data_IF_481200417100
#
_entry.id   IF_481200417100
#
_cell.length_a   1.000
_cell.length_b   1.000
_cell.length_c   1.000
_cell.angle_alpha   90.00
_cell.angle_beta   90.00
_cell.angle_gamma   90.00
#
_symmetry.space_group_name_H-M   'P 1'
#
loop_
_entity.id
_entity.type
_entity.pdbx_description
1 polymer ?
#
# COMPACT_ATOMS: atom_id res chain seq x y z
N UNK A 1 -10.26 24.19 -44.66
CA UNK A 1 -8.98 23.58 -46.14
C UNK A 1 -9.42 22.14 -46.17
N UNK A 2 -9.73 21.76 -47.40
CA UNK A 2 -10.62 20.67 -48.11
C UNK A 2 -8.45 19.80 -48.38
N UNK A 3 -8.54 18.50 -47.52
CA UNK A 3 -7.66 17.41 -47.27
C UNK A 3 -7.77 16.48 -48.46
N UNK A 4 -7.44 16.30 -49.15
CA UNK A 4 -7.12 15.02 -50.20
C UNK A 4 -6.56 13.90 -49.74
N UNK A 5 -6.28 12.88 -49.12
CA UNK A 5 -5.57 12.05 -48.21
C UNK A 5 -5.00 10.94 -49.69
N UNK A 6 -3.65 11.03 -50.15
CA UNK A 6 -3.48 9.86 -50.35
C UNK A 6 -2.78 8.60 -50.21
N UNK A 7 -2.96 8.10 -50.31
CA UNK A 7 -1.87 6.46 -49.19
C UNK A 7 -1.49 5.90 -50.54
N UNK A 8 -0.14 6.00 -50.35
CA UNK A 8 0.96 5.32 -51.41
C UNK A 8 1.91 4.17 -50.38
N UNK A 9 1.30 2.48 -50.16
CA UNK A 9 2.30 1.92 -49.77
C UNK A 9 3.23 1.28 -50.49
N UNK A 10 4.55 0.92 -49.75
CA UNK A 10 5.46 -0.02 -50.44
C UNK A 10 5.79 -1.31 -49.21
N UNK A 11 6.72 -1.92 -50.12
CA UNK A 11 7.52 -3.41 -49.38
C UNK A 11 8.71 -2.96 -48.90
N UNK A 12 9.27 -2.58 -47.40
CA UNK A 12 10.79 -2.96 -47.42
C UNK A 12 11.37 -3.42 -46.61
N UNK A 13 12.65 -4.03 -46.84
CA UNK A 13 13.39 -5.17 -46.46
C UNK A 13 13.92 -4.46 -44.84
N UNK A 14 13.68 -5.03 -43.99
CA UNK A 14 14.63 -4.94 -42.41
C UNK A 14 15.67 -4.93 -42.33
N UNK A 15 16.49 -5.07 -41.50
CA UNK A 15 17.88 -5.33 -41.50
C UNK A 15 18.17 -6.71 -41.33
N UNK A 16 17.36 -6.86 -40.82
CA UNK A 16 17.97 -8.79 -40.66
C UNK A 16 17.38 -9.25 -42.20
N UNK A 17 16.16 -9.07 -42.93
CA UNK A 17 15.92 -8.90 -44.34
C UNK A 17 16.57 -9.01 -45.21
N UNK A 18 17.48 -7.50 -44.94
CA UNK A 18 18.71 -7.20 -46.37
C UNK A 18 20.12 -8.07 -45.97
N UNK A 19 20.11 -8.64 -44.64
CA UNK A 19 21.41 -9.29 -44.56
C UNK A 19 21.39 -10.71 -45.23
N UNK A 20 19.67 -11.24 -45.20
CA UNK A 20 19.58 -12.54 -45.98
C UNK A 20 19.38 -12.47 -47.31
N UNK A 21 19.00 -11.19 -47.39
CA UNK A 21 18.90 -11.10 -49.01
C UNK A 21 20.69 -11.54 -49.48
N UNK A 22 21.36 -10.16 -48.73
CA UNK A 22 22.77 -11.02 -48.97
C UNK A 22 23.51 -12.05 -49.03
N UNK A 23 23.43 -12.62 -47.66
CA UNK A 23 24.31 -13.97 -47.45
C UNK A 23 23.26 -14.61 -47.04
N UNK A 24 21.92 -15.00 -47.45
CA UNK A 24 21.57 -16.69 -47.65
C UNK A 24 20.20 -16.25 -46.32
N UNK A 25 19.64 -17.19 -46.08
CA UNK A 25 18.41 -17.46 -45.01
C UNK A 25 19.42 -18.22 -43.86
N UNK A 26 18.93 -18.11 -42.85
CA UNK A 26 19.05 -18.78 -41.43
C UNK A 26 19.55 -20.10 -41.50
N UNK A 27 18.32 -20.58 -41.94
CA UNK A 27 18.13 -22.41 -42.32
C UNK A 27 19.48 -22.66 -43.71
N UNK A 28 19.36 -21.63 -44.64
CA UNK A 28 20.43 -22.04 -45.41
C UNK A 28 21.97 -22.02 -45.07
N UNK A 29 22.17 -21.18 -44.26
CA UNK A 29 23.03 -20.58 -43.42
C UNK A 29 23.38 -22.04 -42.78
N UNK A 30 23.05 -22.44 -41.74
CA UNK A 30 22.98 -23.65 -40.78
C UNK A 30 23.20 -24.77 -41.67
N UNK A 31 22.68 -24.95 -42.91
CA UNK A 31 23.19 -26.18 -44.09
C UNK A 31 24.06 -26.16 -44.43
N UNK A 32 24.77 -25.06 -44.80
CA UNK A 32 25.90 -24.85 -45.63
C UNK A 32 27.16 -24.38 -44.07
N UNK A 33 27.03 -24.29 -43.19
CA UNK A 33 28.13 -24.58 -42.06
C UNK A 33 28.37 -25.96 -41.52
N UNK A 34 27.19 -26.96 -42.04
CA UNK A 34 27.53 -28.54 -41.44
C UNK A 34 28.37 -29.28 -42.24
N UNK A 35 29.70 -29.90 -41.85
CA UNK A 35 30.46 -30.70 -42.80
C UNK A 35 29.93 -32.04 -42.85
N UNK A 36 30.11 -33.08 -44.10
CA UNK A 36 29.72 -33.98 -44.21
C UNK A 36 29.93 -34.66 -42.82
N UNK A 37 30.83 -34.93 -42.18
CA UNK A 37 31.24 -35.21 -41.24
C UNK A 37 30.35 -35.41 -39.73
N UNK A 38 29.27 -34.30 -39.78
CA UNK A 38 28.69 -33.96 -38.91
C UNK A 38 29.16 -32.61 -37.93
N UNK A 39 27.91 -31.65 -37.14
CA UNK A 39 28.17 -30.41 -36.72
C UNK A 39 28.05 -30.69 -35.44
N UNK A 40 28.66 -30.42 -34.21
CA UNK A 40 28.52 -30.37 -32.53
C UNK A 40 27.55 -29.73 -32.17
N UNK A 41 25.91 -29.89 -31.66
CA UNK A 41 24.83 -29.16 -31.62
C UNK A 41 25.28 -27.72 -30.98
N UNK A 42 25.80 -28.06 -29.80
CA UNK A 42 26.25 -26.70 -29.01
C UNK A 42 27.61 -25.73 -29.60
N UNK A 43 28.22 -26.41 -30.93
CA UNK A 43 28.62 -25.51 -31.59
C UNK A 43 27.76 -24.23 -32.77
N UNK A 44 26.74 -25.29 -33.26
CA UNK A 44 26.08 -24.51 -34.39
C UNK A 44 25.19 -23.63 -33.39
N UNK A 45 24.96 -23.52 -32.01
CA UNK A 45 23.77 -22.76 -31.49
C UNK A 45 24.60 -21.39 -30.81
N UNK A 46 26.13 -21.53 -31.24
CA UNK A 46 26.52 -20.62 -30.56
C UNK A 46 26.95 -19.68 -31.61
N UNK A 47 26.74 -19.87 -33.00
CA UNK A 47 26.52 -19.03 -33.92
C UNK A 47 25.38 -18.28 -34.28
N UNK A 48 25.35 -16.92 -34.63
CA UNK A 48 24.79 -15.65 -34.39
C UNK A 48 22.95 -16.06 -35.48
N UNK A 49 22.95 -17.03 -36.32
CA UNK A 49 22.24 -17.69 -37.19
C UNK A 49 21.39 -19.00 -36.61
N UNK A 50 22.29 -19.27 -35.74
CA UNK A 50 22.36 -20.81 -35.53
C UNK A 50 20.96 -21.26 -34.46
N UNK A 51 20.55 -21.14 -33.76
CA UNK A 51 19.59 -21.22 -33.07
C UNK A 51 18.43 -20.72 -33.53
N UNK A 52 17.80 -19.72 -34.65
CA UNK A 52 17.03 -19.89 -35.42
C UNK A 52 17.04 -20.67 -37.07
N UNK A 53 17.99 -20.74 -37.54
CA UNK A 53 18.21 -21.23 -38.39
C UNK A 53 18.23 -22.62 -38.37
N UNK A 54 18.59 -23.72 -36.93
CA UNK A 54 18.30 -24.85 -36.80
C UNK A 54 16.89 -25.23 -36.49
N UNK A 55 16.06 -24.68 -36.35
CA UNK A 55 14.79 -24.86 -35.90
C UNK A 55 14.28 -24.74 -37.18
N UNK A 56 14.54 -23.90 -38.37
CA UNK A 56 13.77 -23.70 -39.80
C UNK A 56 14.13 -25.02 -40.79
N UNK A 57 15.48 -25.37 -40.62
CA UNK A 57 16.26 -26.36 -40.92
C UNK A 57 15.57 -27.63 -40.95
N UNK A 58 15.91 -27.47 -39.59
CA UNK A 58 15.18 -29.10 -39.16
C UNK A 58 13.44 -29.26 -39.80
N UNK A 59 12.71 -28.34 -39.46
CA UNK A 59 11.05 -28.31 -39.91
C UNK A 59 10.96 -28.37 -41.41
N UNK A 60 12.02 -28.00 -42.55
CA UNK A 60 12.76 -27.74 -43.96
C UNK A 60 12.93 -29.64 -44.01
N UNK A 61 13.03 -30.28 -43.11
CA UNK A 61 13.90 -31.48 -43.11
C UNK A 61 15.13 -31.65 -43.80
N UNK A 62 15.98 -30.22 -44.53
CA UNK A 62 17.38 -30.59 -44.49
C UNK A 62 18.30 -31.07 -43.61
N UNK A 63 18.12 -31.16 -42.73
CA UNK A 63 19.18 -31.63 -41.32
C UNK A 63 18.53 -32.87 -40.43
N UNK A 64 19.46 -33.45 -39.71
CA UNK A 64 18.88 -34.56 -38.63
C UNK A 64 19.99 -34.02 -37.76
N UNK A 65 19.12 -34.68 -36.47
CA UNK A 65 19.70 -35.03 -35.23
C UNK A 65 20.28 -36.12 -34.87
N UNK A 66 21.55 -37.03 -34.69
CA UNK A 66 21.71 -38.06 -34.17
C UNK A 66 22.30 -37.80 -32.52
N UNK A 67 21.25 -38.06 -31.48
CA UNK A 67 21.45 -37.49 -30.34
C UNK A 67 22.32 -38.56 -29.43
N UNK A 68 22.66 -40.19 -30.55
CA UNK A 68 23.67 -41.60 -29.51
C UNK A 68 25.19 -40.99 -30.36
N UNK A 69 25.46 -40.25 -30.73
CA UNK A 69 26.70 -39.86 -31.09
C UNK A 69 27.70 -39.90 -29.85
N UNK A 70 28.76 -40.59 -30.00
CA UNK A 70 29.97 -40.11 -28.83
C UNK A 70 30.62 -38.91 -29.02
N UNK A 71 30.36 -37.94 -28.01
CA UNK A 71 31.29 -36.58 -27.64
C UNK A 71 29.35 -35.57 -27.73
N UNK A 72 28.06 -36.32 -27.34
CA UNK A 72 26.77 -35.67 -27.24
C UNK A 72 26.33 -35.37 -28.81
N UNK A 73 24.75 -34.38 -28.57
CA UNK A 73 24.02 -34.52 -30.19
C UNK A 73 24.60 -33.94 -31.40
N UNK A 74 24.71 -34.53 -32.12
CA UNK A 74 25.37 -33.91 -33.29
C UNK A 74 24.22 -33.90 -34.61
N UNK A 75 24.70 -33.26 -35.51
CA UNK A 75 23.57 -32.67 -36.26
C UNK A 75 24.38 -33.26 -38.00
N UNK A 76 23.71 -33.46 -38.86
CA UNK A 76 23.80 -34.23 -40.17
C UNK A 76 22.91 -33.42 -41.30
N UNK A 77 23.40 -33.59 -42.94
CA UNK A 77 22.89 -32.87 -43.32
C UNK A 77 21.94 -34.03 -43.77
N UNK A 78 20.67 -34.13 -44.37
CA UNK A 78 20.01 -34.60 -44.61
C UNK A 78 19.53 -34.91 -46.15
N UNK A 79 19.91 -33.64 -46.82
CA UNK A 79 20.01 -33.68 -48.51
C UNK A 79 21.49 -33.04 -48.79
N UNK A 80 21.69 -33.46 -50.35
CA UNK A 80 22.95 -32.81 -50.66
C UNK A 80 22.73 -31.27 -51.15
N UNK A 81 21.72 -31.00 -51.54
CA UNK A 81 21.54 -29.40 -52.06
C UNK A 81 20.28 -29.04 -51.66
N UNK A 82 20.22 -27.84 -51.35
CA UNK A 82 19.28 -27.36 -50.84
C UNK A 82 18.47 -25.84 -52.03
N UNK A 83 17.67 -25.41 -51.83
CA UNK A 83 16.89 -24.14 -52.50
C UNK A 83 16.54 -23.21 -51.35
N UNK A 84 17.25 -21.65 -51.37
CA UNK A 84 17.18 -21.04 -50.63
C UNK A 84 16.14 -20.11 -51.15
N UNK A 85 14.93 -20.59 -50.98
CA UNK A 85 13.54 -19.83 -51.69
C UNK A 85 13.28 -18.39 -50.77
N UNK A 86 13.58 -18.55 -49.35
CA UNK A 86 13.51 -16.97 -48.59
C UNK A 86 14.22 -15.96 -49.12
N UNK A 87 15.63 -16.41 -49.24
CA UNK A 87 16.68 -15.39 -50.36
C UNK A 87 16.23 -15.00 -51.57
N UNK A 88 15.95 -15.99 -52.39
CA UNK A 88 15.38 -15.45 -53.73
C UNK A 88 13.81 -14.64 -53.55
N UNK A 89 12.89 -14.70 -52.50
CA UNK A 89 11.91 -14.11 -52.17
C UNK A 89 12.56 -12.39 -51.62
N UNK A 90 13.20 -12.56 -50.80
CA UNK A 90 13.51 -11.19 -50.17
C UNK A 90 14.35 -10.43 -51.35
N UNK A 91 15.18 -10.77 -52.19
CA UNK A 91 15.92 -10.22 -53.63
C UNK A 91 14.39 -9.81 -54.46
N UNK A 92 13.51 -10.59 -54.80
CA UNK A 92 12.75 -9.43 -55.50
C UNK A 92 11.76 -8.62 -54.92
N UNK A 93 11.90 -8.47 -53.59
CA UNK A 93 11.44 -7.15 -53.13
C UNK A 93 12.22 -5.85 -52.92
N UNK A 94 13.92 -6.70 -53.11
CA UNK A 94 14.74 -5.63 -52.53
C UNK A 94 14.99 -5.23 -54.48
N UNK A 95 14.30 -5.56 -55.36
CA UNK A 95 14.37 -5.26 -56.92
C UNK A 95 13.17 -4.52 -57.16
N UNK A 96 12.17 -3.64 -56.84
CA UNK A 96 10.83 -3.57 -56.31
C UNK A 96 9.92 -4.13 -57.05
N UNK A 97 10.09 -5.52 -57.16
CA UNK A 97 9.42 -6.30 -57.53
C UNK A 97 8.77 -7.45 -56.59
N UNK A 98 8.13 -6.38 -55.51
CA UNK A 98 6.86 -7.19 -54.02
C UNK A 98 6.08 -7.43 -54.43
N UNK A 99 5.16 -7.18 -55.78
CA UNK A 99 3.79 -7.18 -56.13
C UNK A 99 3.58 -8.80 -57.12
N UNK A 100 5.14 -9.72 -57.33
CA UNK A 100 5.01 -10.69 -57.33
C UNK A 100 4.95 -11.93 -56.51
N UNK A 101 4.98 -11.34 -55.29
CA UNK A 101 5.07 -12.36 -54.01
C UNK A 101 3.52 -12.92 -54.14
N UNK A 102 3.11 -13.49 -53.46
CA UNK A 102 1.80 -13.68 -53.14
C UNK A 102 1.64 -13.14 -51.40
N UNK A 103 0.29 -12.65 -51.10
CA UNK A 103 0.15 -12.55 -49.96
C UNK A 103 -0.29 -13.01 -48.76
N UNK A 104 0.23 -14.38 -49.33
CA UNK A 104 0.30 -15.18 -47.95
C UNK A 104 1.95 -15.16 -47.88
N UNK A 105 2.78 -15.37 -48.60
CA UNK A 105 3.98 -14.81 -48.38
C UNK A 105 4.57 -13.77 -47.88
N UNK A 106 4.43 -12.70 -48.22
CA UNK A 106 4.26 -11.66 -47.43
C UNK A 106 4.13 -11.36 -45.91
N UNK A 107 2.81 -11.86 -45.76
CA UNK A 107 2.36 -11.96 -44.29
C UNK A 107 3.47 -12.60 -43.22
N UNK A 108 3.87 -14.10 -44.05
CA UNK A 108 4.85 -14.79 -43.38
C UNK A 108 6.36 -14.03 -43.04
N UNK A 109 6.89 -14.09 -44.31
CA UNK A 109 8.19 -12.92 -44.20
C UNK A 109 7.88 -11.58 -42.97
N UNK A 110 6.74 -10.83 -43.21
CA UNK A 110 6.60 -10.16 -41.78
C UNK A 110 6.77 -10.56 -40.88
N UNK A 111 5.63 -11.71 -40.42
CA UNK A 111 5.86 -12.58 -39.42
C UNK A 111 7.11 -12.92 -38.96
N UNK A 112 8.17 -12.93 -39.55
CA UNK A 112 9.48 -13.24 -39.48
C UNK A 112 10.58 -11.96 -39.74
N UNK A 113 9.95 -10.71 -39.28
CA UNK A 113 10.48 -9.17 -39.45
C UNK A 113 11.69 -9.41 -40.18
N UNK A 114 11.27 -10.03 -41.37
CA UNK A 114 12.30 -9.85 -42.65
C UNK A 114 11.68 -8.60 -43.59
N UNK A 115 10.75 -8.36 -43.86
CA UNK A 115 9.54 -7.20 -44.57
C UNK A 115 8.76 -5.92 -43.89
N UNK A 116 8.95 -4.88 -44.25
CA UNK A 116 7.68 -4.32 -43.44
C UNK A 116 7.00 -3.57 -44.36
N UNK A 117 5.79 -3.05 -44.08
CA UNK A 117 4.94 -2.37 -45.17
C UNK A 117 5.22 -0.84 -44.91
N UNK A 118 5.32 -0.11 -46.02
CA UNK A 118 5.71 1.14 -45.47
C UNK A 118 4.41 2.46 -45.92
N UNK A 119 3.78 2.44 -45.30
CA UNK A 119 2.96 3.96 -45.94
C UNK A 119 3.31 5.07 -46.15
N UNK A 120 3.44 5.95 -47.25
CA UNK A 120 3.74 7.09 -47.22
C UNK A 120 1.96 7.80 -47.34
N UNK A 121 2.16 8.81 -45.88
CA UNK A 121 0.90 9.62 -46.17
C UNK A 121 1.11 11.37 -46.96
N UNK A 122 0.86 11.17 -47.75
CA UNK A 122 0.77 12.79 -48.67
C UNK A 122 -0.67 12.91 -48.74
N UNK A 123 -0.86 14.93 -48.53
CA UNK A 123 -1.76 15.88 -47.92
C UNK A 123 -1.52 16.77 -49.02
N UNK A 124 -2.69 16.86 -49.92
CA UNK A 124 -3.07 17.63 -51.05
C UNK A 124 -4.17 18.66 -50.38
N UNK A 125 -3.15 19.93 -50.23
CA UNK A 125 -3.78 20.84 -49.24
C UNK A 125 -4.61 22.09 -50.31
N UNK A 126 -5.96 22.30 -50.01
CA UNK A 126 -6.52 23.27 -51.31
C UNK A 126 -6.78 24.31 -50.21
N UNK A 127 -7.48 25.57 -50.96
CA UNK A 127 -8.22 26.39 -50.19
C UNK A 127 -9.56 25.88 -50.12
N UNK A 128 -10.06 25.82 -49.13
CA UNK A 128 -11.68 25.45 -49.00
C UNK A 128 -12.13 26.06 -48.60
N UNK A 129 -14.02 26.39 -48.80
CA UNK A 129 -14.55 27.70 -48.79
C UNK A 129 -14.53 28.84 -47.28
N UNK A 130 -14.01 28.22 -46.33
CA UNK A 130 -13.45 28.74 -45.18
C UNK A 130 -12.08 29.16 -45.34
N UNK A 131 -11.26 29.55 -46.25
CA UNK A 131 -9.90 29.76 -46.48
C UNK A 131 -9.87 31.47 -46.12
N UNK A 132 -9.15 32.10 -45.13
CA UNK A 132 -9.21 33.30 -44.94
C UNK A 132 -7.81 33.81 -44.51
N UNK A 133 -6.88 35.00 -44.88
CA UNK A 133 -6.24 35.16 -44.60
C UNK A 133 -5.65 36.49 -43.24
N UNK A 134 -7.41 36.75 -43.07
CA UNK A 134 -7.14 37.48 -41.94
C UNK A 134 -7.83 36.67 -40.50
N UNK A 135 -6.94 36.55 -39.22
CA UNK A 135 -7.26 35.65 -38.39
C UNK A 135 -8.54 36.19 -37.73
N UNK A 136 -9.50 36.13 -38.01
CA UNK A 136 -10.74 36.30 -37.14
C UNK A 136 -11.05 35.85 -35.73
N UNK A 137 -10.81 36.65 -34.51
CA UNK A 137 -10.80 36.59 -33.05
C UNK A 137 -12.13 36.08 -33.06
N UNK A 138 -12.13 34.75 -32.51
CA UNK A 138 -13.12 34.11 -31.89
C UNK A 138 -13.50 34.69 -29.98
N UNK A 139 -14.69 34.85 -29.67
CA UNK A 139 -14.74 35.05 -28.59
C UNK A 139 -14.57 33.86 -27.39
N UNK A 140 -14.02 33.84 -26.66
CA UNK A 140 -13.90 33.03 -25.23
C UNK A 140 -14.87 32.55 -24.56
N UNK A 141 -15.55 33.66 -24.42
CA UNK A 141 -16.15 33.47 -23.10
C UNK A 141 -18.03 34.10 -23.47
N UNK A 142 -18.87 34.20 -22.78
CA UNK A 142 -19.95 34.75 -22.87
C UNK A 142 -20.53 35.58 -21.97
N UNK A 143 -20.24 36.80 -21.97
CA UNK A 143 -20.15 37.92 -21.12
C UNK A 143 -21.69 38.38 -21.25
N UNK A 144 -22.42 38.87 -19.73
CA UNK A 144 -23.84 39.00 -19.54
C UNK A 144 -24.16 40.15 -20.53
N UNK A 145 -23.18 41.31 -21.39
CA UNK A 145 -23.59 42.05 -22.04
C UNK A 145 -23.87 41.19 -23.25
N UNK A 146 -23.34 40.32 -23.91
CA UNK A 146 -23.55 40.14 -24.85
C UNK A 146 -25.23 39.36 -25.39
N UNK A 147 -25.33 38.55 -23.93
CA UNK A 147 -26.89 38.10 -22.83
C UNK A 147 -27.56 39.20 -22.93
N UNK A 148 -27.14 40.43 -23.18
CA UNK A 148 -28.77 41.42 -22.70
C UNK A 148 -28.58 42.13 -24.44
N UNK A 149 -27.67 42.22 -25.15
CA UNK A 149 -27.56 42.98 -26.37
C UNK A 149 -27.92 41.83 -27.52
N UNK A 150 -27.99 40.58 -26.93
CA UNK A 150 -28.50 39.37 -28.22
C UNK A 150 -27.29 39.33 -29.16
N UNK A 151 -25.97 40.18 -29.13
CA UNK A 151 -24.94 40.26 -30.12
C UNK A 151 -24.20 38.52 -30.10
N UNK A 152 -24.70 37.43 -28.97
CA UNK A 152 -24.19 36.32 -28.56
C UNK A 152 -24.86 35.61 -30.02
N UNK A 153 -25.39 35.79 -30.95
CA UNK A 153 -26.15 34.73 -31.90
C UNK A 153 -25.49 35.31 -33.27
N UNK A 154 -24.37 36.65 -33.27
CA UNK A 154 -24.06 36.33 -34.69
C UNK A 154 -22.33 36.21 -34.62
N UNK A 155 -21.89 36.43 -33.31
CA UNK A 155 -20.31 36.07 -32.95
C UNK A 155 -20.01 34.40 -32.93
N UNK A 156 -19.23 34.24 -33.20
CA UNK A 156 -18.09 32.76 -33.51
C UNK A 156 -17.27 32.68 -32.22
N UNK A 157 -17.75 31.71 -31.47
CA UNK A 157 -16.79 31.33 -30.18
C UNK A 157 -15.67 30.61 -30.61
N UNK A 158 -14.67 30.55 -29.95
CA UNK A 158 -13.45 29.10 -29.60
C UNK A 158 -14.82 28.17 -29.23
N UNK A 159 -14.32 26.86 -29.51
CA UNK A 159 -14.46 25.94 -28.93
C UNK A 159 -13.83 25.07 -28.24
N UNK A 160 -14.65 24.43 -26.95
CA UNK A 160 -14.38 24.54 -25.40
C UNK A 160 -13.68 23.38 -25.37
N UNK A 161 -12.29 22.79 -25.02
CA UNK A 161 -11.77 21.98 -24.91
C UNK A 161 -11.78 20.83 -23.81
N UNK A 162 -12.38 19.64 -24.56
CA UNK A 162 -13.51 19.26 -23.07
C UNK A 162 -12.25 17.90 -22.77
N UNK A 163 -11.03 18.14 -22.77
CA UNK A 163 -10.23 16.88 -22.97
C UNK A 163 -9.54 17.65 -21.67
N UNK A 164 -9.46 18.74 -22.10
CA UNK A 164 -8.23 19.58 -20.86
C UNK A 164 -9.38 19.07 -19.34
N UNK A 165 -8.30 18.82 -18.60
CA UNK A 165 -8.85 18.93 -16.80
C UNK A 165 -9.51 20.65 -16.66
N UNK A 166 -10.16 20.80 -15.75
CA UNK A 166 -11.24 21.80 -15.55
C UNK A 166 -9.98 22.50 -14.32
N UNK A 167 -10.67 23.52 -13.87
CA UNK A 167 -9.88 24.39 -12.97
C UNK A 167 -10.40 23.82 -11.55
N UNK A 168 -9.83 23.18 -10.69
CA UNK A 168 -10.22 23.02 -9.14
C UNK A 168 -10.70 23.74 -8.47
N UNK A 169 -12.09 24.11 -8.16
CA UNK A 169 -12.48 25.19 -6.91
C UNK A 169 -11.54 25.16 -5.65
N UNK A 170 -11.27 26.50 -5.62
CA UNK A 170 -10.88 26.31 -3.93
C UNK A 170 -11.59 25.90 -2.67
N UNK A 171 -11.48 25.18 -2.11
CA UNK A 171 -12.30 24.64 -1.00
C UNK A 171 -10.95 23.90 0.41
N UNK A 172 -12.34 23.85 1.41
CA UNK A 172 -11.91 23.90 2.69
C UNK A 172 -11.27 21.99 2.72
N UNK A 173 -9.90 22.51 3.56
CA UNK A 173 -9.22 20.70 3.48
C UNK A 173 -9.31 20.02 4.71
N UNK A 174 -9.86 18.73 4.95
CA UNK A 174 -9.10 17.76 6.24
C UNK A 174 -7.92 17.49 6.14
N UNK A 175 -6.90 17.14 7.30
CA UNK A 175 -5.54 16.42 7.54
C UNK A 175 -6.61 15.01 7.27
N UNK A 176 -5.33 14.15 6.39
CA UNK A 176 -5.70 12.85 6.14
C UNK A 176 -6.06 11.77 7.38
N UNK A 177 -5.40 11.90 8.41
CA UNK A 177 -5.28 11.71 9.84
C UNK A 177 -6.72 11.84 9.98
N UNK A 178 -6.65 13.12 10.47
CA UNK A 178 -8.17 13.45 11.17
C UNK A 178 -9.24 13.20 10.27
N UNK A 179 -9.52 12.79 8.77
CA UNK A 179 -10.38 12.04 8.26
C UNK A 179 -10.54 10.68 8.95
N UNK A 180 -9.34 9.94 8.91
CA UNK A 180 -9.04 8.68 9.21
C UNK A 180 -9.44 8.80 10.77
N UNK A 181 -9.48 10.05 11.76
CA UNK A 181 -9.48 9.41 12.64
C UNK A 181 -11.21 9.70 13.28
N UNK A 182 -12.04 10.47 12.44
CA UNK A 182 -13.43 10.57 12.34
C UNK A 182 -14.27 9.20 11.69
N UNK A 183 -13.50 8.82 10.88
CA UNK A 183 -13.95 7.12 10.81
C UNK A 183 -14.06 5.83 11.77
N UNK A 184 -12.81 6.22 12.17
CA UNK A 184 -12.87 5.04 13.24
C UNK A 184 -13.79 5.62 14.59
N UNK A 185 -13.63 6.61 15.57
CA UNK A 185 -15.01 7.27 15.89
C UNK A 185 -15.89 6.58 15.89
N UNK A 186 -16.28 7.01 14.26
CA UNK A 186 -17.94 6.11 13.80
C UNK A 186 -17.78 5.15 14.24
N UNK A 187 -16.97 3.92 14.01
CA UNK A 187 -16.82 2.33 13.97
C UNK A 187 -16.93 2.35 15.29
N UNK A 188 -16.61 2.85 16.32
CA UNK A 188 -16.78 2.92 17.55
C UNK A 188 -18.20 3.54 17.95
N UNK A 189 -18.79 4.36 17.94
CA UNK A 189 -20.16 4.56 18.26
C UNK A 189 -21.40 3.71 17.27
N UNK A 190 -21.00 3.29 16.36
CA UNK A 190 -21.97 2.17 15.84
C UNK A 190 -21.73 0.59 16.10
N UNK A 191 -20.58 0.47 16.71
CA UNK A 191 -20.85 -0.71 18.01
C UNK A 191 -20.77 -0.40 19.51
N UNK A 192 -21.78 0.91 19.65
CA UNK A 192 -22.06 1.01 20.60
C UNK A 192 -21.01 1.39 22.13
N UNK A 193 -19.65 1.67 21.58
CA UNK A 193 -18.90 2.43 22.64
C UNK A 193 -18.99 3.64 23.12
N UNK A 194 -18.90 4.52 24.03
CA UNK A 194 -18.86 5.59 24.60
C UNK A 194 -17.03 6.42 23.98
N UNK A 195 -17.20 7.68 24.34
CA UNK A 195 -16.52 7.90 24.35
C UNK A 195 -15.72 8.82 25.54
N UNK A 196 -14.47 8.24 25.89
CA UNK A 196 -13.93 8.41 27.00
C UNK A 196 -13.21 9.89 26.97
N UNK A 197 -13.38 10.66 27.64
CA UNK A 197 -12.37 11.82 27.76
C UNK A 197 -11.03 11.92 28.61
N UNK A 198 -10.04 12.16 27.06
CA UNK A 198 -8.74 12.09 27.63
C UNK A 198 -8.09 13.36 27.54
N UNK A 199 -8.56 14.55 27.93
CA UNK A 199 -8.39 15.72 28.22
C UNK A 199 -7.08 15.98 29.33
N UNK A 200 -6.16 14.90 29.72
CA UNK A 200 -4.64 15.36 29.91
C UNK A 200 -3.61 14.56 29.44
N UNK A 201 -2.60 15.11 28.76
CA UNK A 201 -1.53 15.13 28.24
C UNK A 201 -0.57 14.74 29.51
N UNK A 202 -0.58 15.45 30.28
CA UNK A 202 0.29 14.91 31.51
C UNK A 202 -0.43 13.96 32.48
N UNK A 203 0.42 12.69 33.16
CA UNK A 203 -0.24 11.65 33.89
C UNK A 203 0.73 11.10 34.91
N UNK A 204 0.29 11.48 35.89
CA UNK A 204 1.10 10.62 37.06
C UNK A 204 1.50 9.68 36.75
N UNK A 205 2.86 9.00 37.16
CA UNK A 205 3.52 7.43 36.63
C UNK A 205 2.48 6.68 37.45
N UNK A 206 1.95 6.98 38.55
CA UNK A 206 0.54 6.44 39.36
C UNK A 206 -0.30 5.63 38.02
N UNK A 207 -0.85 7.10 37.25
CA UNK A 207 -1.91 5.82 36.84
C UNK A 207 -1.52 5.75 35.06
N UNK A 208 -0.28 6.10 34.88
CA UNK A 208 0.12 5.45 33.52
C UNK A 208 0.91 4.13 33.91
N UNK A 209 0.98 3.43 34.97
CA UNK A 209 1.79 2.53 35.27
C UNK A 209 1.30 1.58 36.03
N UNK A 210 1.44 2.05 37.72
CA UNK A 210 1.14 1.66 38.75
C UNK A 210 -0.21 0.70 38.64
N UNK A 211 -1.33 2.19 38.40
CA UNK A 211 -2.58 1.46 38.74
C UNK A 211 -2.95 0.51 37.38
N UNK A 212 -2.24 0.23 36.17
CA UNK A 212 -2.54 -0.97 35.46
C UNK A 212 -1.41 -2.15 36.10
N UNK A 213 -1.03 -2.45 37.03
CA UNK A 213 -0.20 -3.34 37.75
C UNK A 213 0.90 -3.67 36.66
N UNK A 214 1.62 -2.87 36.19
CA UNK A 214 2.83 -2.54 35.50
C UNK A 214 4.17 -2.08 36.99
N UNK A 215 5.33 -2.98 36.54
CA UNK A 215 5.98 -2.45 38.18
C UNK A 215 6.94 -1.99 37.74
N UNK A 216 7.29 -1.28 38.85
CA UNK A 216 8.16 0.26 38.84
C UNK A 216 9.66 0.00 38.03
N UNK A 217 10.09 -1.47 38.38
CA UNK A 217 11.60 -1.62 37.53
C UNK A 217 10.78 -1.53 36.48
N UNK A 218 10.02 -2.21 35.94
CA UNK A 218 9.64 -1.82 34.24
C UNK A 218 11.05 -0.94 33.56
N UNK A 219 10.85 -1.49 32.37
CA UNK A 219 12.30 -0.94 31.25
C UNK A 219 11.33 0.56 30.33
N UNK A 220 10.16 -0.25 30.38
CA UNK A 220 9.20 1.33 29.91
C UNK A 220 9.21 2.39 30.96
N UNK A 221 9.36 2.23 32.13
CA UNK A 221 9.50 3.55 32.45
C UNK A 221 10.85 4.31 32.83
N UNK A 222 11.91 4.06 32.24
CA UNK A 222 13.28 4.82 31.52
C UNK A 222 13.31 5.87 31.41
N UNK A 223 13.73 7.01 31.60
CA UNK A 223 14.05 7.79 30.78
C UNK A 223 14.21 8.12 29.33
N UNK A 224 14.92 6.92 29.16
CA UNK A 224 15.33 6.73 27.71
C UNK A 224 13.86 6.09 26.91
N UNK A 225 12.95 5.97 27.74
CA UNK A 225 11.65 5.53 26.84
C UNK A 225 10.61 6.46 27.13
N UNK A 226 10.51 7.41 28.31
CA UNK A 226 8.99 8.12 28.72
C UNK A 226 9.52 9.75 28.92
N UNK A 227 9.04 10.38 28.82
CA UNK A 227 9.08 12.07 28.83
C UNK A 227 8.65 12.09 30.59
N UNK A 228 9.55 12.26 31.44
CA UNK A 228 9.39 12.96 32.50
C UNK A 228 9.17 14.33 32.76
N UNK A 229 8.29 14.93 33.43
CA UNK A 229 8.17 16.30 33.11
C UNK A 229 9.04 17.16 34.47
N UNK A 230 9.98 18.10 34.03
CA UNK A 230 10.58 19.29 34.88
C UNK A 230 9.36 19.76 35.63
N UNK A 231 8.44 20.63 35.12
CA UNK A 231 7.55 21.40 35.87
C UNK A 231 6.71 21.00 35.30
N UNK A 232 4.63 20.65 35.97
CA UNK A 232 5.15 20.19 37.34
C UNK A 232 5.65 18.85 37.37
N UNK A 233 6.53 18.53 38.63
CA UNK A 233 7.78 17.17 37.89
C UNK A 233 6.83 15.90 39.35
N UNK A 234 6.09 16.57 39.90
CA UNK A 234 5.13 15.43 41.36
C UNK A 234 3.79 16.05 40.84
N UNK A 235 3.07 14.70 40.80
CA UNK A 235 1.50 14.89 40.98
C UNK A 235 1.49 14.62 42.66
N UNK A 236 0.28 15.26 43.32
CA UNK A 236 -0.65 15.18 44.37
C UNK A 236 -1.50 14.68 45.01
N UNK A 237 -2.25 14.45 43.53
CA UNK A 237 -3.94 13.84 44.03
C UNK A 237 -3.84 12.96 43.41
N UNK A 238 -3.95 11.38 44.70
CA UNK A 238 -4.19 9.90 44.29
C UNK A 238 -5.26 9.77 44.93
N UNK A 239 -6.55 9.18 44.73
CA UNK A 239 -6.90 8.53 45.89
C UNK A 239 -6.65 7.68 46.76
N UNK A 240 -5.98 7.70 48.38
CA UNK A 240 -5.00 7.33 49.29
C UNK A 240 -5.60 5.42 49.50
N UNK A 241 -6.87 5.51 49.82
CA UNK A 241 -7.22 4.12 49.83
C UNK A 241 -6.72 3.26 48.71
N UNK A 242 -7.25 3.60 47.50
CA UNK A 242 -6.74 3.15 46.14
C UNK A 242 -5.17 2.68 45.98
N UNK A 243 -4.27 4.18 46.43
CA UNK A 243 -2.86 4.14 46.32
C UNK A 243 -2.51 2.25 47.18
N UNK A 244 -2.87 2.88 48.55
CA UNK A 244 -2.29 1.63 49.42
C UNK A 244 -2.80 0.19 48.75
N UNK A 245 -4.10 -0.07 48.55
CA UNK A 245 -4.56 -1.35 47.80
C UNK A 245 -3.55 -1.36 46.66
N UNK A 246 -3.04 -0.64 45.84
CA UNK A 246 -2.77 -0.89 44.67
C UNK A 246 -0.69 -0.88 45.15
N UNK A 247 -0.12 -0.42 46.28
CA UNK A 247 0.72 -0.28 47.19
C UNK A 247 1.43 -2.13 47.41
N UNK A 248 0.09 -2.69 48.28
CA UNK A 248 -0.08 -3.72 48.76
C UNK A 248 0.37 -5.04 47.50
N UNK A 249 -0.78 -4.53 46.70
CA UNK A 249 -1.09 -5.51 45.49
C UNK A 249 0.36 -6.21 44.55
N UNK A 250 1.11 -5.17 44.09
CA UNK A 250 2.51 -4.81 44.00
C UNK A 250 3.34 -5.14 44.73
N UNK A 251 3.68 -5.20 46.08
CA UNK A 251 4.66 -5.47 47.04
C UNK A 251 4.51 -7.35 47.60
N UNK A 252 3.52 -7.16 48.14
CA UNK A 252 2.89 -8.42 48.84
C UNK A 252 2.29 -9.53 48.33
N UNK A 253 1.73 -8.94 47.49
CA UNK A 253 0.28 -9.55 46.41
C UNK A 253 -0.65 -9.64 47.16
N UNK A 254 -1.84 -9.92 46.70
CA UNK A 254 -3.14 -10.01 46.50
C UNK A 254 -4.09 -10.40 45.70
N UNK A 255 -5.32 -10.76 46.30
CA UNK A 255 -6.09 -11.06 45.25
C UNK A 255 -6.29 -12.31 44.49
N UNK A 256 -5.24 -13.10 44.90
CA UNK A 256 -5.38 -14.51 44.25
C UNK A 256 -3.83 -14.62 43.67
N UNK A 257 -3.01 -13.39 43.57
CA UNK A 257 -1.67 -13.21 43.21
C UNK A 257 -0.64 -13.16 44.26
N UNK A 258 0.47 -13.56 43.74
CA UNK A 258 1.69 -13.41 44.82
C UNK A 258 1.88 -11.75 44.68
N UNK A 259 1.72 -11.11 43.66
CA UNK A 259 2.34 -9.73 43.79
C UNK A 259 3.69 -9.80 42.62
N UNK A 260 4.20 -8.59 42.73
CA UNK A 260 5.93 -8.61 42.14
C UNK A 260 7.23 -8.72 43.15
N UNK A 261 6.58 -9.07 44.65
CA UNK A 261 7.63 -9.04 45.50
C UNK A 261 8.94 -7.73 45.61
N UNK A 262 8.55 -6.66 45.43
CA UNK A 262 9.18 -6.25 45.81
C UNK A 262 8.84 -4.56 46.63
N UNK A 263 9.38 -3.48 46.83
CA UNK A 263 9.28 -2.55 47.53
C UNK A 263 8.83 -1.27 46.51
N UNK A 264 7.63 -0.69 46.89
CA UNK A 264 6.76 -0.62 45.90
C UNK A 264 7.21 1.05 46.97
N UNK A 265 7.41 2.23 46.24
CA UNK A 265 8.33 3.31 46.27
C UNK A 265 6.97 4.60 45.89
N UNK A 266 6.48 5.29 47.01
CA UNK A 266 5.05 6.42 46.33
C UNK A 266 6.07 7.38 45.82
N UNK A 267 7.48 7.76 45.90
CA UNK A 267 7.68 8.75 45.10
C UNK A 267 7.79 8.29 43.20
N UNK A 268 8.13 7.37 43.43
CA UNK A 268 8.21 7.25 41.79
C UNK A 268 6.63 6.88 41.15
N UNK A 269 5.99 6.81 42.08
CA UNK A 269 4.25 7.06 41.64
C UNK A 269 3.82 8.29 41.38
N UNK A 270 4.69 9.18 42.05
CA UNK A 270 4.44 10.77 42.48
C UNK A 270 5.30 11.49 41.27
N UNK A 271 5.82 10.65 40.01
CA UNK A 271 6.23 11.70 38.97
C UNK A 271 5.65 11.71 38.00
N UNK A 272 5.06 12.83 37.18
CA UNK A 272 4.93 12.99 36.15
C UNK A 272 5.21 13.03 35.26
N UNK A 273 4.88 12.62 33.88
CA UNK A 273 5.04 12.13 32.24
C UNK A 273 4.40 12.76 31.82
N UNK A 274 4.97 12.49 30.39
CA UNK A 274 3.42 12.89 29.27
C UNK A 274 3.13 10.88 29.22
N UNK A 275 1.89 11.12 28.86
CA UNK A 275 1.21 9.94 29.00
C UNK A 275 1.76 9.39 27.83
N UNK A 276 2.11 8.17 28.16
CA UNK A 276 2.80 7.11 27.27
C UNK A 276 2.10 6.09 26.28
N UNK A 277 0.65 5.72 26.98
CA UNK A 277 -0.37 5.37 26.38
C UNK A 277 -1.43 5.50 26.63
N UNK A 278 -3.05 5.52 25.82
CA UNK A 278 -4.13 5.76 26.33
C UNK A 278 -4.77 4.87 27.40
N UNK A 279 -4.20 3.70 27.71
CA UNK A 279 -4.57 2.67 28.71
C UNK A 279 -4.35 3.74 29.76
N UNK A 280 -3.64 4.12 30.73
CA UNK A 280 -3.89 5.27 31.89
C UNK A 280 -5.37 6.07 31.73
N UNK A 281 -5.96 6.46 30.59
CA UNK A 281 -7.22 7.18 30.70
C UNK A 281 -8.44 5.93 31.12
N UNK A 282 -8.13 4.72 30.88
CA UNK A 282 -8.79 3.71 30.89
C UNK A 282 -8.45 3.00 32.09
N UNK A 283 -7.48 3.50 32.58
CA UNK A 283 -7.50 2.80 34.10
C UNK A 283 -8.64 4.33 35.03
N UNK A 284 -8.39 5.28 35.08
CA UNK A 284 -9.27 6.54 35.49
C UNK A 284 -10.82 6.28 35.32
N UNK A 285 -11.39 5.59 34.02
CA UNK A 285 -12.14 5.13 33.87
C UNK A 285 -13.35 4.09 34.76
N UNK A 286 -11.91 2.78 34.61
CA UNK A 286 -12.89 1.96 35.17
C UNK A 286 -12.84 2.17 36.21
N UNK A 287 -11.56 3.05 37.18
CA UNK A 287 -11.39 3.37 38.49
C UNK A 287 -12.59 3.91 39.14
N UNK A 288 -13.26 4.97 38.13
CA UNK A 288 -14.71 5.88 38.43
C UNK A 288 -15.93 4.97 38.44
N UNK A 289 -15.90 3.80 37.19
CA UNK A 289 -16.63 2.55 37.44
C UNK A 289 -16.74 1.80 38.54
N UNK A 290 -15.66 1.82 39.05
CA UNK A 290 -15.59 0.87 40.72
C UNK A 290 -16.05 1.75 41.77
N UNK A 291 -16.08 2.86 41.45
CA UNK A 291 -16.69 3.54 42.85
C UNK A 291 -18.36 3.79 42.82
N UNK A 292 -18.93 3.48 41.36
CA UNK A 292 -20.47 2.81 41.67
C UNK A 292 -21.07 1.77 41.65
N UNK A 293 -22.54 1.54 41.41
CA UNK A 293 -23.09 0.12 41.11
C UNK A 293 -22.66 -0.43 39.78
N UNK A 294 -21.30 -1.53 39.93
CA UNK A 294 -21.38 -1.70 38.26
C UNK A 294 -22.28 -1.62 37.56
N UNK A 295 -22.24 -1.39 36.28
CA UNK A 295 -23.21 -1.42 35.05
C UNK A 295 -22.00 -2.45 33.64
N UNK A 296 -22.43 -2.78 32.88
CA UNK A 296 -21.53 -3.16 31.71
C UNK A 296 -21.36 -1.96 30.91
N UNK A 297 -20.24 -1.64 30.31
CA UNK A 297 -20.18 -0.74 29.49
C UNK A 297 -19.13 -1.13 28.37
N UNK A 298 -18.56 -0.10 27.23
CA UNK A 298 -18.34 -0.23 26.55
C UNK A 298 -17.62 0.83 26.39
N UNK A 299 -16.25 1.46 26.22
CA UNK A 299 -15.49 2.82 25.94
C UNK A 299 -14.22 2.72 25.33
N UNK A 300 -13.95 3.79 24.35
CA UNK A 300 -13.21 3.70 23.22
C UNK A 300 -12.19 5.22 23.39
N UNK A 301 -11.06 5.31 23.13
CA UNK A 301 -10.22 6.70 22.71
C UNK A 301 -9.90 6.32 21.88
N UNK A 302 -9.76 7.81 21.09
CA UNK A 302 -8.66 8.35 20.37
C UNK A 302 -7.73 9.38 20.52
N UNK A 303 -6.53 9.27 21.11
CA UNK A 303 -5.60 10.66 21.45
C UNK A 303 -3.90 10.27 21.47
N UNK A 304 -3.70 11.20 21.51
CA UNK A 304 -1.94 11.42 21.06
C UNK A 304 -1.17 10.89 22.32
N UNK A 305 -0.01 10.06 22.26
CA UNK A 305 0.07 9.60 23.69
C UNK A 305 2.09 10.15 23.04
N UNK A 306 2.74 10.23 24.12
CA UNK A 306 4.24 10.61 23.78
C UNK A 306 5.02 9.48 24.22
N UNK A 307 6.20 9.00 23.38
CA UNK A 307 7.26 7.91 24.31
C UNK A 307 8.33 9.15 23.61
N UNK A 308 9.42 8.78 24.42
CA UNK A 308 11.11 9.60 24.07
C UNK A 308 11.77 8.16 22.95
N UNK A 309 11.04 7.68 22.19
CA UNK A 309 11.55 6.91 20.99
C UNK A 309 13.10 7.38 20.11
N UNK A 310 13.74 6.85 19.70
CA UNK A 310 14.33 7.57 18.54
C UNK A 310 13.07 7.91 17.25
N UNK A 311 13.92 9.20 16.82
CA UNK A 311 12.53 9.24 15.65
C UNK A 311 13.29 8.67 14.15
N UNK A 312 12.50 7.79 13.19
CA UNK A 312 12.49 7.57 12.91
C UNK A 312 11.20 7.35 11.58
N UNK A 313 11.56 6.62 10.12
CA UNK A 313 10.53 6.50 9.21
C UNK A 313 9.33 6.17 9.70
N UNK A 314 9.01 5.23 10.76
CA UNK A 314 8.30 4.46 11.48
C UNK A 314 7.61 4.87 12.41
N UNK A 315 8.18 5.62 13.58
CA UNK A 315 8.34 5.92 14.79
C UNK A 315 8.05 7.24 15.38
N UNK A 316 7.53 8.22 15.60
CA UNK A 316 7.80 8.91 16.11
C UNK A 316 8.09 9.32 17.63
N UNK A 317 7.91 10.58 18.29
CA UNK A 317 8.16 10.88 19.64
C UNK A 317 6.81 10.75 19.96
N UNK A 318 5.50 11.43 19.13
CA UNK A 318 4.32 11.71 19.51
C UNK A 318 3.47 11.13 18.48
N UNK A 319 2.27 10.41 18.90
CA UNK A 319 1.54 9.55 17.77
C UNK A 319 -0.04 9.48 18.74
N UNK A 320 -0.84 9.26 17.81
CA UNK A 320 -1.96 8.79 18.32
C UNK A 320 -2.68 7.39 18.08
N UNK A 321 -2.88 6.87 19.08
CA UNK A 321 -3.50 6.14 20.06
C UNK A 321 -4.94 6.07 20.28
N UNK A 322 -5.18 4.59 19.46
CA UNK A 322 -6.73 4.30 19.39
C UNK A 322 -6.83 3.18 20.49
N UNK A 323 -8.22 3.12 21.29
CA UNK A 323 -7.97 2.05 22.18
C UNK A 323 -9.52 1.94 23.01
N UNK A 324 -10.03 0.63 22.40
CA UNK A 324 -11.27 0.43 23.06
C UNK A 324 -10.99 -0.92 24.25
N UNK A 325 -12.09 -0.79 25.28
CA UNK A 325 -12.25 -1.37 26.23
C UNK A 325 -13.94 -1.78 26.37
N UNK A 326 -14.02 -2.62 27.28
CA UNK A 326 -15.19 -3.30 27.02
C UNK A 326 -15.27 -4.47 29.20
N UNK A 327 -15.88 -4.23 29.76
CA UNK A 327 -16.40 -4.57 31.02
C UNK A 327 -17.66 -5.07 31.25
N UNK A 328 -17.80 -6.20 31.28
CA UNK A 328 -19.10 -7.10 31.56
C UNK A 328 -18.59 -7.87 32.37
N UNK A 329 -19.97 -8.93 32.67
CA UNK A 329 -19.46 -10.48 33.31
C UNK A 329 -19.18 -11.51 32.85
N UNK A 330 -18.32 -12.14 33.13
CA UNK A 330 -17.90 -13.29 32.08
C UNK A 330 -17.19 -13.13 31.13
N UNK A 331 -17.07 -12.20 30.64
CA UNK A 331 -16.05 -12.09 28.91
C UNK A 331 -14.69 -12.82 28.70
N UNK A 332 -14.84 -13.25 27.58
CA UNK A 332 -13.65 -14.45 27.71
C UNK A 332 -13.00 -13.71 26.55
N UNK A 333 -11.62 -14.78 26.25
CA UNK A 333 -10.94 -14.03 25.28
C UNK A 333 -11.13 -14.69 23.66
N UNK A 334 -12.46 -15.53 23.60
CA UNK A 334 -13.26 -15.10 22.33
C UNK A 334 -14.14 -14.11 21.90
N UNK A 335 -14.76 -13.44 23.18
CA UNK A 335 -15.40 -12.26 23.23
C UNK A 335 -14.57 -11.18 22.80
N UNK A 336 -13.24 -10.78 23.12
CA UNK A 336 -12.38 -9.62 22.56
C UNK A 336 -12.04 -10.55 21.07
N UNK A 337 -11.73 -11.37 20.53
CA UNK A 337 -11.69 -12.17 18.77
C UNK A 337 -13.30 -11.72 18.50
N UNK A 338 -14.04 -11.82 18.64
CA UNK A 338 -14.96 -11.33 18.28
C UNK A 338 -15.33 -9.68 18.30
N UNK A 339 -15.33 -9.44 19.34
CA UNK A 339 -15.01 -7.76 18.54
C UNK A 339 -13.84 -7.41 18.00
N UNK A 340 -12.78 -7.69 17.94
CA UNK A 340 -11.82 -7.60 16.98
C UNK A 340 -12.59 -7.77 15.45
N UNK A 341 -12.94 -8.59 15.41
CA UNK A 341 -13.30 -9.40 14.14
C UNK A 341 -13.77 -8.46 13.64
N UNK A 342 -15.19 -8.25 14.51
CA UNK A 342 -16.56 -7.18 13.69
C UNK A 342 -15.63 -5.95 13.57
N UNK A 343 -14.91 -5.06 14.66
CA UNK A 343 -14.23 -3.84 14.73
C UNK A 343 -13.17 -4.28 12.87
N UNK A 344 -12.68 -4.62 12.84
CA UNK A 344 -11.76 -4.79 12.06
C UNK A 344 -12.45 -5.31 10.59
N UNK A 345 -13.74 -5.87 10.59
CA UNK A 345 -14.85 -5.67 9.61
C UNK A 345 -14.79 -4.71 8.97
N UNK A 346 -15.77 -3.87 10.23
CA UNK A 346 -16.09 -2.29 9.50
C UNK A 346 -14.82 -1.46 8.98
N UNK A 347 -13.48 -2.27 8.93
CA UNK A 347 -12.26 -0.97 8.71
C UNK A 347 -12.53 -1.80 7.28
N UNK A 348 -13.29 -2.64 6.46
CA UNK A 348 -12.64 -3.61 5.36
C UNK A 348 -11.79 -4.49 5.34
N UNK A 349 -11.49 -4.91 6.59
CA UNK A 349 -10.29 -5.90 7.31
C UNK A 349 -10.74 -7.61 7.13
N UNK A 350 -10.65 -8.35 6.51
CA UNK A 350 -11.38 -9.96 6.89
C UNK A 350 -10.57 -10.92 7.46
N UNK A 351 -9.07 -10.72 7.02
CA UNK A 351 -7.91 -11.84 6.86
C UNK A 351 -7.36 -11.28 8.10
N UNK A 352 -8.31 -11.68 9.78
CA UNK A 352 -7.56 -11.50 10.65
C UNK A 352 -6.58 -13.25 10.95
N UNK A 353 -5.47 -12.60 11.78
CA UNK A 353 -4.92 -13.76 12.88
C UNK A 353 -4.42 -13.36 14.05
N UNK A 354 -4.48 -14.17 14.98
CA UNK A 354 -3.90 -13.87 16.39
C UNK A 354 -3.03 -14.70 16.50
N UNK A 355 -1.66 -13.75 17.46
CA UNK A 355 -0.49 -14.32 18.05
C UNK A 355 -0.79 -14.16 19.71
N UNK A 356 -0.38 -15.03 20.27
CA UNK A 356 -0.22 -14.59 21.98
C UNK A 356 1.02 -13.72 22.18
N UNK A 357 1.00 -12.90 22.87
CA UNK A 357 1.84 -11.79 23.51
C UNK A 357 1.66 -11.19 24.75
N UNK A 358 2.24 -10.84 25.42
CA UNK A 358 2.79 -9.95 26.74
C UNK A 358 2.71 -8.91 26.99
N UNK A 359 1.23 -8.50 27.52
CA UNK A 359 1.70 -7.26 28.74
C UNK A 359 1.59 -7.33 29.98
N UNK A 360 1.93 -6.35 30.85
CA UNK A 360 1.99 -6.67 32.16
C UNK A 360 0.67 -7.00 32.81
N UNK A 361 -0.28 -5.69 32.24
CA UNK A 361 -1.50 -5.21 32.24
C UNK A 361 -2.65 -6.71 32.15
N UNK A 362 -2.39 -7.62 31.16
CA UNK A 362 -2.87 -8.34 30.45
C UNK A 362 -2.97 -9.50 30.83
N UNK A 363 -3.63 -10.52 31.25
CA UNK A 363 -4.05 -12.02 30.60
C UNK A 363 -5.02 -12.78 30.59
N UNK A 364 -5.39 -13.53 29.58
CA UNK A 364 -4.18 -13.23 28.59
C UNK A 364 -3.79 -12.06 27.51
N UNK A 365 -2.81 -12.36 26.30
CA UNK A 365 -2.63 -10.81 25.59
C UNK A 365 -2.26 -11.85 24.63
N UNK A 366 -3.07 -10.78 22.84
CA UNK A 366 -2.81 -11.19 22.10
C UNK A 366 -2.24 -10.10 21.14
N UNK A 367 -1.69 -10.02 20.43
CA UNK A 367 -1.15 -9.48 18.77
C UNK A 367 -2.64 -9.36 17.58
N UNK A 368 -2.94 -8.67 16.98
CA UNK A 368 -3.81 -9.12 15.91
C UNK A 368 -2.59 -8.62 14.88
N UNK A 369 -2.79 -10.12 13.79
CA UNK A 369 -2.18 -9.30 12.53
C UNK A 369 -3.41 -9.62 11.42
N UNK A 370 -3.18 -8.73 9.85
CA UNK A 370 -3.40 -9.25 8.97
C UNK A 370 -2.77 -8.96 7.70
N UNK A 371 -3.27 -9.94 6.77
CA UNK A 371 -2.87 -10.00 5.52
C UNK A 371 -2.96 -9.10 4.90
N UNK A 372 -2.03 -8.47 4.34
CA UNK A 372 -1.69 -7.10 3.37
C UNK A 372 -1.36 -7.90 2.00
N UNK A 373 -2.43 -7.33 1.05
CA UNK A 373 -2.50 -7.67 -0.30
C UNK A 373 -1.10 -7.31 -0.85
N UNK A 374 -0.63 -6.08 -0.71
CA UNK A 374 0.23 -5.40 -1.81
C UNK A 374 1.56 -5.42 -1.60
N UNK A 375 2.14 -6.25 0.09
CA UNK A 375 3.24 -6.10 0.43
C UNK A 375 3.30 -7.80 0.71
N UNK A 376 2.36 -8.51 0.37
CA UNK A 376 2.04 -9.90 0.75
C UNK A 376 2.67 -10.62 1.21
N UNK A 377 2.04 -9.67 2.93
CA UNK A 377 2.90 -10.22 4.58
C UNK A 377 1.86 -10.09 5.23
N UNK A 378 2.02 -10.82 6.20
CA UNK A 378 1.13 -10.62 7.54
C UNK A 378 1.95 -9.22 8.49
N UNK A 379 0.74 -8.29 8.71
CA UNK A 379 1.29 -6.71 8.94
C UNK A 379 0.39 -6.59 10.55
N UNK A 380 1.39 -6.48 11.47
CA UNK A 380 0.42 -6.28 13.09
C UNK A 380 -0.25 -4.64 12.98
N UNK A 381 -1.37 -5.03 12.95
CA UNK A 381 -2.65 -4.40 13.23
C UNK A 381 -2.65 -3.61 14.32
N UNK A 382 -2.56 -4.32 15.76
CA UNK A 382 -2.86 -3.66 17.03
C UNK A 382 -2.54 -4.96 17.77
N UNK A 383 -2.62 -4.56 19.27
CA UNK A 383 -1.95 -5.06 20.66
C UNK A 383 -3.56 -5.05 21.50
N UNK A 384 -4.12 -6.35 22.04
CA UNK A 384 -5.06 -6.83 23.02
C UNK A 384 -4.83 -7.70 24.49
N UNK A 385 -5.90 -7.95 25.30
CA UNK A 385 -5.67 -8.71 25.98
C UNK A 385 -6.88 -8.52 27.17
N UNK A 386 -7.08 -8.94 27.91
CA UNK A 386 -8.09 -9.40 29.24
C UNK A 386 -7.26 -8.64 29.92
N UNK A 387 -7.64 -7.54 30.96
CA UNK A 387 -7.30 -7.04 31.86
C UNK A 387 -6.98 -8.17 33.40
N UNK A 388 -5.84 -7.92 34.02
CA UNK A 388 -5.00 -8.73 34.79
C UNK A 388 -6.54 -8.59 35.95
N UNK A 389 -6.23 -9.13 37.21
CA UNK A 389 -7.73 -9.35 38.10
C UNK A 389 -6.33 -8.38 39.14
N UNK A 390 -5.60 -8.46 39.09
CA UNK A 390 -4.50 -7.63 40.27
C UNK A 390 -4.63 -6.33 39.78
N UNK A 391 -4.65 -5.21 38.37
CA UNK A 391 -5.08 -4.21 37.94
C UNK A 391 -6.96 -4.06 38.09
N UNK A 392 -7.98 -4.66 38.41
CA UNK A 392 -9.43 -4.20 38.74
C UNK A 392 -9.70 -4.59 39.78
N UNK A 393 -9.51 -5.87 40.46
CA UNK A 393 -9.44 -5.69 41.99
C UNK A 393 -9.34 -4.01 43.01
N UNK A 394 -7.99 -4.45 43.06
CA UNK A 394 -7.84 -3.54 44.17
C UNK A 394 -8.70 -1.57 43.55
N UNK A 395 -8.86 -1.89 42.25
CA UNK A 395 -9.78 -0.50 41.73
C UNK A 395 -11.40 -0.90 42.64
N UNK A 396 -11.82 -1.75 42.87
CA UNK A 396 -13.22 -2.12 43.74
C UNK A 396 -13.60 -2.75 42.81
N UNK A 397 -13.50 -3.21 41.73
CA UNK A 397 -14.22 -3.85 40.64
C UNK A 397 -14.66 -5.13 40.91
N UNK A 398 -15.98 -5.76 41.04
CA UNK A 398 -16.50 -7.07 41.61
C UNK A 398 -15.47 -8.34 40.97
N UNK A 399 -15.62 -9.16 41.45
CA UNK A 399 -14.77 -10.88 41.06
C UNK A 399 -14.90 -11.34 39.77
N UNK A 400 -16.47 -11.24 39.08
CA UNK A 400 -17.15 -11.63 38.78
C UNK A 400 -17.37 -10.90 37.03
N UNK A 401 -16.59 -9.97 37.28
CA UNK A 401 -16.42 -8.70 36.17
C UNK A 401 -14.95 -9.00 35.73
N UNK A 402 -15.00 -8.85 34.08
CA UNK A 402 -14.08 -9.14 33.58
C UNK A 402 -13.81 -8.02 32.35
N UNK A 403 -12.71 -7.41 31.72
CA UNK A 403 -12.40 -6.57 31.22
C UNK A 403 -11.68 -6.74 29.91
N UNK A 404 -12.08 -6.94 28.43
CA UNK A 404 -11.22 -7.09 27.60
C UNK A 404 -10.65 -5.69 26.90
N UNK A 405 -9.55 -5.63 26.45
CA UNK A 405 -9.01 -4.35 25.72
C UNK A 405 -8.32 -4.55 24.82
N UNK A 406 -8.40 -3.21 23.68
CA UNK A 406 -7.69 -3.27 22.00
C UNK A 406 -6.80 -2.22 21.97
N UNK A 407 -5.86 -1.94 21.76
CA UNK A 407 -5.19 -0.97 21.02
C UNK A 407 -4.68 -0.89 19.81
N UNK A 408 -4.44 0.09 18.88
CA UNK A 408 -3.34 0.42 17.80
C UNK A 408 -3.43 1.93 17.46
N UNK A 409 -2.40 1.90 16.43
CA UNK A 409 -1.71 3.48 16.58
C UNK A 409 -3.36 3.92 14.81
N UNK A 410 -2.99 5.17 14.82
CA UNK A 410 -3.53 5.65 14.35
C UNK A 410 -3.45 6.01 12.11
N UNK A 411 -1.98 6.29 12.69
CA UNK A 411 -0.74 6.79 11.94
C UNK A 411 -0.48 5.46 11.01
N UNK A 412 -0.51 4.34 11.21
CA UNK A 412 -0.64 3.01 10.65
C UNK A 412 -1.22 2.33 9.50
N UNK A 413 -2.69 2.52 10.20
CA UNK A 413 -3.73 2.45 9.42
C UNK A 413 -4.21 3.07 8.56
N UNK A 414 -3.70 4.58 8.68
CA UNK A 414 -3.65 6.10 7.65
C UNK A 414 -2.69 5.85 6.57
N UNK A 415 -1.18 5.42 7.40
CA UNK A 415 -0.33 5.01 6.08
C UNK A 415 -0.54 4.38 4.86
N UNK A 416 -1.38 3.04 5.38
CA UNK A 416 -2.01 2.25 4.79
C UNK A 416 -2.88 2.27 3.50
N UNK A 417 -3.73 3.21 3.99
CA UNK A 417 -4.66 3.45 3.46
C UNK A 417 -4.68 4.52 2.46
N UNK A 418 -3.80 5.74 2.61
CA UNK A 418 -3.73 6.65 1.76
C UNK A 418 -2.13 5.85 1.00
N UNK A 419 -1.69 4.89 1.09
CA UNK A 419 -0.12 4.84 0.56
C UNK A 419 0.98 5.85 0.79
N UNK A 420 1.42 6.07 2.18
CA UNK A 420 2.00 6.77 2.93
C UNK A 420 3.19 5.96 3.16
N UNK A 421 4.52 6.10 2.70
CA UNK A 421 5.95 4.85 3.11
C UNK A 421 5.99 5.88 4.46
N UNK A 422 6.34 7.13 4.78
CA UNK A 422 6.96 7.56 6.12
C UNK A 422 5.88 8.36 6.67
N UNK A 423 6.08 8.14 8.03
CA UNK A 423 5.24 8.48 8.67
C UNK A 423 5.44 10.23 8.98
N UNK A 424 6.59 10.68 8.90
CA UNK A 424 7.07 12.18 8.99
C UNK A 424 6.35 13.28 7.99
N UNK A 425 5.88 12.48 6.45
CA UNK A 425 5.09 13.18 5.00
C UNK A 425 3.81 13.70 5.93
N UNK A 426 3.04 12.51 6.47
CA UNK A 426 1.69 12.67 7.19
C UNK A 426 1.60 13.51 8.56
N UNK A 427 2.79 13.40 9.38
CA UNK A 427 2.45 14.06 11.13
C UNK A 427 3.43 14.99 11.22
N UNK A 428 2.77 16.84 11.72
CA UNK A 428 4.25 17.58 11.91
C UNK A 428 3.83 18.68 11.10
N UNK A 429 4.89 19.79 11.56
CA UNK A 429 4.93 20.95 10.19
C UNK A 429 5.40 20.91 9.26
N UNK A 430 5.76 19.80 8.85
CA UNK A 430 6.66 19.26 7.67
C UNK A 430 5.79 18.90 6.73
N UNK A 431 4.52 18.51 7.12
CA UNK A 431 3.63 17.99 6.37
C UNK A 431 3.40 18.32 4.79
N UNK A 432 3.39 17.80 4.11
CA UNK A 432 2.83 18.52 2.35
C UNK A 432 1.39 18.68 1.92
N UNK A 433 1.18 19.93 2.18
CA UNK A 433 0.03 20.33 2.29
C UNK A 433 -1.10 19.92 0.49
N UNK A 434 0.27 20.09 -0.42
CA UNK A 434 -0.55 19.82 -1.95
C UNK A 434 -1.48 18.34 -1.60
N UNK A 435 -0.49 17.42 -0.30
CA UNK A 435 -0.87 15.51 0.01
C UNK A 435 -2.72 16.36 0.11
N UNK A 436 -2.13 17.00 1.26
CA UNK A 436 -3.62 17.31 1.96
C UNK A 436 -4.78 17.67 1.09
N UNK A 437 -4.16 18.60 0.18
CA UNK A 437 -5.88 18.90 -0.49
C UNK A 437 -6.02 17.87 -1.69
N UNK A 438 -4.56 17.29 -2.46
CA UNK A 438 -5.69 15.53 -3.14
C UNK A 438 -6.01 14.65 -2.39
N UNK A 439 -5.67 14.19 -1.10
CA UNK A 439 -6.14 13.47 -0.60
C UNK A 439 -7.25 13.05 -0.25
N UNK A 440 -8.22 12.18 -1.02
CA UNK A 440 -9.58 11.59 -1.15
C UNK A 440 -10.38 11.53 0.47
N UNK A 441 -11.68 12.26 0.27
CA UNK A 441 -12.18 11.68 1.81
C UNK A 441 -12.09 9.99 1.79
N UNK A 442 -11.98 9.73 3.07
CA UNK A 442 -11.99 8.99 3.79
C UNK A 442 -13.50 7.61 3.46
N UNK A 443 -13.49 7.53 2.72
CA UNK A 443 -14.90 6.67 2.57
C UNK A 443 -14.51 5.11 3.15
N UNK A 444 -15.69 4.59 3.84
CA UNK A 444 -16.16 3.15 3.72
C UNK A 444 -15.70 2.47 2.66
N UNK A 445 -15.16 2.23 1.96
CA UNK A 445 -14.95 1.60 0.50
C UNK A 445 -15.53 0.31 1.47
N UNK A 446 -17.45 -0.01 1.27
CA UNK A 446 -18.10 -1.29 1.77
C UNK A 446 -17.87 -2.40 1.10
#
# INVERSE_FOLDING_TARGET
MDTLTCLLSHWELLGEGTEIAEQGSHEARVFGSIPPEGLGQSELMKLSFGKIGFSKAMSNKWIRVDKAHEGGPRIFRTVEDIEDQVREKLLLVQRGNSSKLEEKEKNELKKRKLLSEVTVKSYWITKGSSFSTTITKLETELTPEMIANGSWKEKKFKPYNFEAMGVAPDCGHMHPLMKVRTQFRQIFLEMGFTEMPTNNFIESSFWNFDSLFQPQQHPARDQHDTFFLSDPALAHGFPPDYLERVKKVHSEGGYGSQGYKYDWKVEEAQKNILRTHTTAVSARMLYKLAQQKFTPVKYFSIDRVFRNETLDATHLAEFHQIEGVVADYGLTLGDLMGILHEFFTKLGITKLRFKPAYNPYTEPSMEVFSYHEGLKKWVELGNSGVFRPEMLLPMGLPEDVSVIAWGLSLERPTMIKYGINNIRELVGHKVNLQMVYDSPVCRLDS
#
